data_IF_619453598920
#
_entry.id   IF_619453598920
#
_cell.length_a   1.000
_cell.length_b   1.000
_cell.length_c   1.000
_cell.angle_alpha   90.00
_cell.angle_beta   90.00
_cell.angle_gamma   90.00
#
_symmetry.space_group_name_H-M   'P 1'
#
loop_
_entity.id
_entity.type
_entity.pdbx_description
1 polymer ?
#
# COMPACT_ATOMS: atom_id res chain seq x y z
N UNK A 1 -17.27 14.17 -13.89
CA UNK A 1 -17.51 12.71 -13.81
C UNK A 1 -16.02 12.21 -12.88
N UNK A 2 -16.67 11.19 -12.12
CA UNK A 2 -16.16 10.70 -10.74
C UNK A 2 -15.20 9.72 -11.16
N UNK A 3 -13.85 9.87 -10.27
CA UNK A 3 -12.66 8.99 -11.01
C UNK A 3 -12.23 8.14 -9.56
N UNK A 4 -11.95 6.47 -10.43
CA UNK A 4 -11.93 5.79 -9.49
C UNK A 4 -10.96 6.02 -8.64
N UNK A 5 -10.90 5.51 -7.07
CA UNK A 5 -9.82 5.80 -6.52
C UNK A 5 -8.67 4.87 -6.45
N UNK A 6 -7.65 5.59 -6.45
CA UNK A 6 -5.92 5.07 -7.03
C UNK A 6 -5.44 4.66 -5.38
N UNK A 7 -5.08 3.30 -5.24
CA UNK A 7 -4.82 2.63 -4.29
C UNK A 7 -3.59 2.38 -4.14
N UNK A 8 -2.37 2.93 -3.31
CA UNK A 8 -1.04 2.18 -3.07
C UNK A 8 -0.97 1.21 -2.16
N UNK A 9 -0.41 -0.15 -2.31
CA UNK A 9 -0.42 -1.07 -1.41
C UNK A 9 1.44 -1.20 -1.35
N UNK A 10 1.68 -0.83 0.17
CA UNK A 10 3.24 -0.88 0.44
C UNK A 10 2.98 -2.19 0.88
N UNK A 11 4.03 -2.75 0.98
CA UNK A 11 4.80 -4.54 1.61
C UNK A 11 4.00 -5.64 0.41
N UNK A 12 3.59 -5.08 -0.58
CA UNK A 12 2.44 -5.74 -1.70
C UNK A 12 2.78 -7.10 -1.72
N UNK A 13 4.14 -7.64 -1.89
CA UNK A 13 4.91 -8.60 -2.46
C UNK A 13 4.81 -9.83 -1.41
N UNK A 14 3.86 -9.25 0.12
CA UNK A 14 3.73 -10.62 1.13
C UNK A 14 2.45 -11.21 1.27
N UNK A 15 2.19 -12.45 1.33
CA UNK A 15 0.54 -12.42 1.66
C UNK A 15 -0.70 -11.75 1.50
N UNK A 16 -0.39 -11.01 2.75
CA UNK A 16 -1.77 -10.20 2.71
C UNK A 16 -1.61 -8.98 1.62
N UNK A 17 -0.32 -8.55 1.40
CA UNK A 17 -0.40 -7.77 0.19
C UNK A 17 -1.27 -8.44 -1.33
N UNK A 18 -0.81 -9.75 -1.67
CA UNK A 18 -1.40 -10.54 -2.44
C UNK A 18 -2.75 -10.49 -2.65
N UNK A 19 -3.23 -10.82 -1.31
CA UNK A 19 -4.57 -10.86 -1.45
C UNK A 19 -5.54 -9.80 -1.48
N UNK A 20 -4.76 -8.14 -0.88
CA UNK A 20 -5.51 -6.70 -1.11
C UNK A 20 -5.19 -6.78 -2.46
N UNK A 21 -4.32 -7.14 -3.16
CA UNK A 21 -4.09 -6.72 -4.67
C UNK A 21 -5.16 -7.42 -5.28
N UNK A 22 -5.52 -8.98 -5.18
CA UNK A 22 -6.53 -9.84 -5.65
C UNK A 22 -7.88 -9.20 -5.85
N UNK A 23 -8.00 -8.68 -4.18
CA UNK A 23 -9.31 -7.92 -4.55
C UNK A 23 -10.07 -6.45 -5.00
N UNK A 24 -8.69 -5.90 -4.89
CA UNK A 24 -8.62 -4.76 -6.01
C UNK A 24 -8.86 -4.69 -7.28
N UNK A 25 -8.18 -5.69 -7.50
CA UNK A 25 -8.38 -5.88 -9.50
C UNK A 25 -9.74 -7.19 -9.40
N UNK A 26 -9.97 -7.20 -8.66
CA UNK A 26 -11.38 -8.30 -8.91
C UNK A 26 -12.23 -7.57 -8.74
N UNK A 27 -12.61 -5.80 -8.29
CA UNK A 27 -13.26 -5.31 -8.23
C UNK A 27 -12.58 -3.64 -8.89
N UNK A 28 -11.90 -4.12 -10.16
CA UNK A 28 -11.85 -2.78 -11.34
C UNK A 28 -10.68 -2.04 -10.75
N UNK A 29 -10.40 -1.92 -9.38
CA UNK A 29 -9.93 -0.96 -9.05
C UNK A 29 -8.14 -0.20 -9.03
N UNK A 30 -8.22 0.12 -9.62
CA UNK A 30 -6.38 0.49 -10.18
C UNK A 30 -5.53 0.95 -8.67
N UNK A 31 -4.60 0.38 -8.88
CA UNK A 31 -3.95 -0.40 -7.98
C UNK A 31 -2.11 -0.07 -8.20
N UNK A 32 -1.00 0.69 -7.18
CA UNK A 32 0.37 0.46 -7.11
C UNK A 32 0.28 -0.85 -6.44
N UNK A 33 0.99 -1.54 -6.87
CA UNK A 33 2.00 -2.82 -5.99
C UNK A 33 3.27 -2.37 -5.48
N UNK A 34 3.22 -1.48 -4.46
CA UNK A 34 4.27 -1.37 -4.38
C UNK A 34 5.07 -2.17 -2.60
N UNK A 35 6.67 -1.76 -2.63
CA UNK A 35 7.37 -2.39 -1.65
C UNK A 35 8.84 -2.15 -2.37
N UNK A 36 10.11 -2.76 -1.57
CA UNK A 36 11.15 -2.26 -1.96
C UNK A 36 12.15 -2.77 -2.81
N UNK A 37 11.40 -4.32 -2.98
CA UNK A 37 11.87 -5.45 -3.62
C UNK A 37 11.67 -5.48 -5.65
N UNK A 38 11.53 -5.17 -6.24
CA UNK A 38 11.30 -4.59 -7.57
C UNK A 38 11.04 -6.57 -8.24
N UNK A 39 11.96 -7.44 -7.67
CA UNK A 39 11.77 -8.59 -8.22
C UNK A 39 10.64 -9.42 -8.14
N UNK A 40 10.41 -8.86 -6.45
CA UNK A 40 9.49 -9.95 -5.59
C UNK A 40 7.92 -9.12 -5.98
N UNK A 41 8.43 -7.89 -5.90
CA UNK A 41 6.87 -7.28 -6.51
C UNK A 41 6.26 -7.85 -8.18
N UNK A 42 7.28 -7.83 -8.90
CA UNK A 42 6.95 -8.88 -10.41
C UNK A 42 6.10 -9.96 -10.20
N UNK A 43 7.21 -10.60 -9.38
CA UNK A 43 6.55 -12.24 -8.60
C UNK A 43 5.13 -12.20 -8.01
N UNK A 44 4.71 -11.53 -7.44
CA UNK A 44 3.89 -11.43 -6.32
C UNK A 44 2.50 -10.98 -7.54
N UNK A 45 2.89 -10.23 -8.37
CA UNK A 45 1.48 -9.20 -9.11
C UNK A 45 1.39 -10.50 -10.31
N UNK A 46 2.25 -11.60 -10.69
CA UNK A 46 2.23 -13.11 -11.26
C UNK A 46 1.43 -13.60 -10.75
N UNK A 47 1.32 -14.19 -9.81
CA UNK A 47 0.51 -14.75 -8.88
C UNK A 47 -0.50 -14.16 -8.75
N UNK A 48 -0.86 -12.86 -8.42
CA UNK A 48 -2.57 -12.56 -8.44
C UNK A 48 -2.52 -12.59 -9.98
N UNK A 49 -2.17 -12.17 -11.14
CA UNK A 49 -2.98 -12.89 -12.60
C UNK A 49 -3.39 -14.01 -12.95
N UNK A 50 -1.90 -14.83 -12.11
CA UNK A 50 -2.52 -16.30 -12.19
C UNK A 50 -4.09 -16.57 -11.48
N UNK A 51 -4.38 -16.22 -9.83
CA UNK A 51 -5.24 -16.29 -9.24
C UNK A 51 -6.21 -15.86 -9.81
N UNK A 52 -6.28 -14.33 -10.26
CA UNK A 52 -7.55 -13.60 -10.46
C UNK A 52 -8.28 -14.36 -11.88
N UNK A 53 -6.85 -14.74 -12.81
CA UNK A 53 -7.33 -15.77 -14.61
C UNK A 53 -7.60 -14.36 -15.09
N UNK A 54 -7.77 -12.98 -15.37
CA UNK A 54 -8.16 -12.17 -16.08
C UNK A 54 -7.05 -10.81 -15.65
N UNK A 55 -7.03 -10.19 -16.88
CA UNK A 55 -6.07 -8.75 -17.06
C UNK A 55 -6.56 -7.95 -16.07
N UNK A 56 -5.75 -7.03 -15.31
CA UNK A 56 -6.25 -5.74 -14.17
C UNK A 56 -5.24 -4.72 -14.53
N UNK A 57 -5.41 -3.79 -14.19
CA UNK A 57 -4.78 -2.26 -14.20
C UNK A 57 -4.21 -2.27 -12.44
N UNK A 58 -2.56 -2.27 -13.05
CA UNK A 58 -1.79 -2.31 -11.74
C UNK A 58 -0.19 -1.79 -12.41
N UNK A 59 0.29 -0.87 -11.54
CA UNK A 59 1.82 -0.13 -11.48
C UNK A 59 2.82 -0.69 -10.49
N UNK A 60 4.29 -1.04 -10.53
CA UNK A 60 4.81 -1.33 -9.60
C UNK A 60 5.43 -0.09 -9.10
N UNK A 61 5.72 -0.10 -7.81
CA UNK A 61 6.11 1.24 -7.18
C UNK A 61 7.31 0.56 -6.10
N UNK A 62 8.70 1.35 -6.44
CA UNK A 62 9.64 0.56 -5.60
C UNK A 62 10.03 1.99 -4.70
N UNK A 63 10.60 1.66 -3.74
CA UNK A 63 10.55 2.85 -3.11
C UNK A 63 11.40 1.47 -1.35
N UNK A 64 12.03 2.56 -0.78
CA UNK A 64 12.39 2.19 0.75
C UNK A 64 11.71 2.82 1.56
N UNK A 65 11.77 2.77 2.57
CA UNK A 65 10.88 2.70 3.90
C UNK A 65 11.32 4.18 4.52
N UNK A 66 11.30 5.02 3.31
CA UNK A 66 11.13 6.63 3.97
C UNK A 66 10.36 7.39 3.54
N UNK A 67 10.34 8.38 3.69
CA UNK A 67 9.25 9.69 3.45
C UNK A 67 9.83 10.03 1.76
N UNK A 68 11.23 10.39 2.08
CA UNK A 68 11.72 10.47 0.29
C UNK A 68 11.61 9.96 -0.20
N UNK A 69 11.52 8.99 -0.18
CA UNK A 69 11.44 7.64 -1.50
C UNK A 69 9.67 7.43 -1.62
N UNK A 70 9.24 7.46 -0.76
CA UNK A 70 7.81 7.68 -0.52
C UNK A 70 7.10 8.46 -1.83
N UNK A 71 7.00 9.73 -0.90
CA UNK A 71 6.50 10.79 -1.46
C UNK A 71 6.54 10.87 -2.88
N UNK A 72 7.40 10.66 -3.81
CA UNK A 72 7.31 10.76 -5.23
C UNK A 72 5.92 9.78 -6.03
N UNK A 73 6.30 8.53 -5.09
CA UNK A 73 5.20 7.67 -5.75
C UNK A 73 3.76 7.85 -5.35
N UNK A 74 3.24 9.06 -4.38
CA UNK A 74 1.96 9.24 -4.10
C UNK A 74 1.36 10.28 -4.44
N UNK A 75 1.86 11.01 -5.37
CA UNK A 75 1.53 11.90 -5.81
C UNK A 75 -0.38 11.68 -6.16
N UNK A 76 -0.78 11.08 -6.89
CA UNK A 76 -1.67 10.59 -7.58
C UNK A 76 -2.50 9.72 -6.97
N UNK A 77 -2.32 9.06 -5.34
CA UNK A 77 -3.07 8.43 -4.41
C UNK A 77 -3.84 8.68 -4.16
N UNK A 78 -5.11 8.24 -3.61
CA UNK A 78 -6.20 8.43 -2.83
C UNK A 78 -5.63 7.49 -1.86
N UNK A 79 -5.60 6.74 -1.10
CA UNK A 79 -5.54 5.43 -0.21
C UNK A 79 -4.05 5.10 -0.30
N UNK A 80 -3.76 4.82 1.28
CA UNK A 80 -2.49 3.80 1.09
C UNK A 80 -3.04 2.59 2.08
N UNK A 81 -2.58 1.93 1.79
CA UNK A 81 -3.14 0.30 2.27
C UNK A 81 -1.66 0.02 2.58
N UNK A 82 -0.75 0.38 4.27
CA UNK A 82 0.22 -0.85 4.37
C UNK A 82 0.64 -1.94 5.40
N UNK A 83 1.01 -2.43 4.44
CA UNK A 83 0.63 -4.09 5.31
C UNK A 83 1.86 -5.06 5.19
N UNK A 84 3.41 -4.32 5.46
CA UNK A 84 4.80 -4.24 5.90
C UNK A 84 4.54 -4.24 7.29
N UNK A 85 5.19 -5.53 7.97
CA UNK A 85 5.56 -5.21 8.91
C UNK A 85 7.02 -5.63 9.52
N UNK A 86 7.36 -5.55 10.77
CA UNK A 86 6.81 -4.96 12.09
C UNK A 86 6.24 -3.50 11.51
N UNK A 87 5.12 -3.75 12.38
CA UNK A 87 4.16 -1.90 12.13
C UNK A 87 5.25 -0.98 12.79
N UNK A 88 5.20 -1.48 14.12
CA UNK A 88 6.20 -0.20 14.81
C UNK A 88 7.07 0.45 14.96
N UNK A 89 7.98 -0.42 13.66
CA UNK A 89 9.12 -0.07 12.74
C UNK A 89 9.42 0.61 11.73
N UNK A 90 8.13 -0.18 10.82
CA UNK A 90 7.96 -0.05 9.41
C UNK A 90 7.31 1.28 8.92
N UNK A 91 6.24 1.44 9.73
CA UNK A 91 5.09 2.06 9.75
C UNK A 91 4.79 3.83 9.50
N UNK A 92 5.81 4.20 10.29
CA UNK A 92 6.05 5.65 10.57
C UNK A 92 6.30 6.48 9.43
N UNK A 93 7.22 6.23 8.55
CA UNK A 93 7.47 6.54 7.59
C UNK A 93 6.70 6.58 6.49
N UNK A 94 6.14 5.13 6.54
CA UNK A 94 4.49 5.12 5.49
C UNK A 94 3.14 6.12 5.74
N UNK A 95 3.07 5.77 6.75
CA UNK A 95 1.83 7.16 7.61
C UNK A 95 2.38 8.49 7.73
N UNK A 96 3.86 8.99 7.62
CA UNK A 96 3.98 10.81 7.50
C UNK A 96 4.02 10.93 6.07
N UNK A 97 4.38 9.90 4.84
CA UNK A 97 4.37 10.51 3.57
C UNK A 97 2.93 10.37 3.26
N UNK A 98 2.09 9.61 3.63
CA UNK A 98 0.32 9.48 3.30
C UNK A 98 0.02 10.96 3.38
N UNK A 99 0.35 11.10 4.52
CA UNK A 99 -0.12 12.48 5.48
C UNK A 99 0.11 13.69 4.65
N UNK A 100 1.61 13.87 4.46
CA UNK A 100 1.94 14.62 3.76
C UNK A 100 1.29 14.77 2.05
N UNK A 101 1.55 13.89 1.15
CA UNK A 101 0.64 13.87 -0.06
C UNK A 101 -0.97 13.50 0.53
N UNK A 102 -1.56 14.08 1.50
CA UNK A 102 -2.77 14.33 1.72
C UNK A 102 -3.74 12.51 1.28
N UNK A 103 -3.35 12.07 0.96
CA UNK A 103 -4.12 10.47 1.53
C UNK A 103 -4.67 9.94 2.36
N UNK A 104 -5.22 9.12 2.28
CA UNK A 104 -6.14 8.43 3.51
C UNK A 104 -5.32 7.26 3.31
N UNK A 105 -5.00 6.71 5.15
CA UNK A 105 -4.21 5.79 5.31
C UNK A 105 -5.11 4.79 6.06
N UNK A 106 -4.58 3.58 5.67
CA UNK A 106 -5.05 1.93 6.38
C UNK A 106 -4.23 0.87 6.43
N UNK A 107 -4.27 0.47 7.51
CA UNK A 107 -3.41 -0.81 7.73
C UNK A 107 -3.78 -1.85 8.52
N UNK A 108 -3.56 -3.20 8.63
CA UNK A 108 -3.94 -4.61 8.42
C UNK A 108 -3.67 -4.82 10.33
N UNK A 109 -3.09 -4.52 11.08
CA UNK A 109 -2.52 -4.58 12.67
C UNK A 109 -3.74 -4.54 13.05
N UNK A 110 -3.23 -5.98 14.01
CA UNK A 110 -3.86 -5.70 15.05
C UNK A 110 -3.37 -5.46 16.24
N UNK A 111 -2.15 -4.83 15.89
CA UNK A 111 -1.53 -4.50 17.30
C UNK A 111 -2.29 -2.93 17.86
N UNK A 112 -2.51 -3.39 19.70
CA UNK A 112 -2.82 -2.23 19.84
C UNK A 112 -1.91 -0.84 20.67
N UNK A 113 -0.59 -1.60 20.83
CA UNK A 113 0.29 -0.84 21.18
C UNK A 113 0.23 0.87 19.52
N UNK A 114 0.05 -0.11 18.37
CA UNK A 114 0.08 0.87 17.14
C UNK A 114 -1.07 1.86 17.11
N UNK A 115 -1.85 1.74 17.38
CA UNK A 115 -3.38 1.76 16.84
C UNK A 115 -3.10 3.28 17.95
N UNK A 116 -2.99 2.99 19.13
CA UNK A 116 -2.61 4.12 20.47
C UNK A 116 -1.61 4.95 19.88
N UNK A 117 -0.70 4.38 19.35
CA UNK A 117 0.71 5.60 18.52
C UNK A 117 0.54 6.80 17.78
N UNK A 118 -0.57 5.56 16.72
CA UNK A 118 -0.99 6.66 15.75
C UNK A 118 -2.22 7.92 16.28
N UNK A 119 -2.75 7.25 17.33
CA UNK A 119 -3.65 8.19 17.79
C UNK A 119 -3.26 9.39 18.19
N UNK A 120 -2.23 9.51 19.72
CA UNK A 120 -1.09 10.13 19.67
C UNK A 120 -0.22 11.09 19.56
N UNK A 121 0.08 10.79 18.06
CA UNK A 121 0.87 11.79 17.23
C UNK A 121 -0.30 12.14 15.97
N UNK A 122 -1.24 11.76 16.10
CA UNK A 122 -2.20 12.05 14.92
C UNK A 122 -3.79 12.70 14.84
N UNK A 123 -3.62 11.95 16.00
CA UNK A 123 -5.53 11.74 16.15
C UNK A 123 -5.41 13.56 16.93
N UNK A 124 -7.25 13.43 17.59
CA UNK A 124 -7.81 15.02 17.80
C UNK A 124 -8.06 14.46 19.13
#
# INVERSE_FOLDING_TARGET
>A
MSKAAKVFIYGASGYTGKLVAESLAARDIPFVFAGRNRERLEQGLKIVEERLGRPFEAEIGVAGNTVEELMPLLQDIDVVINVAGPFMQIAWPVVEAALQANCHYLDTTGEQDWVLAIKEKYGQ
#
